data_IF_876018515646
#
_entry.id   IF_876018515646
#
_cell.length_a   1.000
_cell.length_b   1.000
_cell.length_c   1.000
_cell.angle_alpha   90.00
_cell.angle_beta   90.00
_cell.angle_gamma   90.00
#
_symmetry.space_group_name_H-M   'P 1'
#
loop_
_entity.id
_entity.type
_entity.pdbx_description
1 polymer ?
#
# COMPACT_ATOMS: atom_id res chain seq x y z
N UNK A 1 134.32 46.70 -57.17
CA UNK A 1 135.18 46.02 -58.29
C UNK A 1 134.25 46.24 -59.50
N UNK A 2 134.11 46.27 -60.21
CA UNK A 2 135.25 46.84 -61.54
C UNK A 2 134.50 48.08 -62.79
N UNK A 3 134.74 48.52 -63.46
CA UNK A 3 133.92 49.76 -64.33
C UNK A 3 134.46 49.41 -65.41
N UNK A 4 134.09 50.92 -66.44
CA UNK A 4 134.19 51.74 -67.42
C UNK A 4 135.03 51.34 -68.99
N UNK A 5 134.80 51.96 -69.80
CA UNK A 5 134.42 53.38 -70.54
C UNK A 5 133.95 53.43 -72.27
N UNK A 6 135.28 54.41 -72.86
CA UNK A 6 133.83 55.01 -74.09
C UNK A 6 135.38 55.99 -74.98
N UNK A 7 134.39 56.72 -76.12
CA UNK A 7 134.71 57.32 -77.22
C UNK A 7 134.26 58.11 -77.74
N UNK A 8 134.80 59.59 -79.21
CA UNK A 8 134.20 60.27 -79.72
C UNK A 8 134.24 60.87 -81.02
N UNK A 9 133.20 61.81 -81.73
CA UNK A 9 133.68 62.16 -83.06
C UNK A 9 132.87 63.63 -83.27
N UNK A 10 133.35 64.13 -83.85
CA UNK A 10 133.47 65.70 -85.08
C UNK A 10 131.67 66.54 -84.85
N UNK A 11 131.90 68.04 -84.92
CA UNK A 11 130.74 68.37 -84.24
C UNK A 11 129.35 69.67 -84.80
N UNK A 12 130.39 70.32 -85.80
CA UNK A 12 129.42 71.65 -86.38
C UNK A 12 128.00 71.09 -87.08
N UNK A 13 128.19 69.83 -87.91
CA UNK A 13 127.39 70.10 -88.93
C UNK A 13 126.40 69.19 -88.69
N UNK A 14 126.50 68.76 -87.10
CA UNK A 14 125.70 67.98 -86.78
C UNK A 14 124.33 68.92 -85.66
N UNK A 15 124.97 70.04 -85.63
CA UNK A 15 123.96 70.81 -84.96
C UNK A 15 123.13 71.52 -85.86
N UNK A 16 123.05 71.71 -87.03
CA UNK A 16 121.85 72.09 -87.80
C UNK A 16 120.54 71.55 -87.71
N UNK A 17 120.81 69.92 -88.19
CA UNK A 17 119.69 69.09 -88.36
C UNK A 17 119.71 68.83 -86.78
N UNK A 18 120.21 68.67 -85.89
CA UNK A 18 119.28 68.99 -84.57
C UNK A 18 118.39 69.84 -84.10
N UNK A 19 119.11 71.41 -84.34
CA UNK A 19 118.10 72.37 -84.37
C UNK A 19 116.70 72.22 -85.35
N UNK A 20 117.15 71.89 -86.16
CA UNK A 20 115.33 71.90 -87.18
C UNK A 20 114.84 70.45 -86.53
N UNK A 21 115.84 69.48 -86.38
CA UNK A 21 114.83 68.34 -85.94
C UNK A 21 113.45 68.44 -84.57
N UNK A 22 114.33 69.04 -83.91
CA UNK A 22 113.94 70.17 -82.54
C UNK A 22 112.70 70.90 -82.93
N UNK A 23 112.87 71.63 -83.43
CA UNK A 23 111.95 72.61 -84.11
C UNK A 23 110.50 71.86 -84.42
N UNK A 24 110.59 71.31 -85.78
CA UNK A 24 109.82 70.18 -85.82
C UNK A 24 109.10 69.61 -84.64
N UNK A 25 109.68 68.71 -84.07
CA UNK A 25 109.08 67.65 -82.63
C UNK A 25 108.68 68.72 -81.55
N UNK A 26 109.04 69.99 -81.70
CA UNK A 26 108.12 70.99 -80.81
C UNK A 26 107.32 71.00 -81.27
N UNK A 27 106.68 71.57 -82.74
CA UNK A 27 105.55 72.15 -83.38
C UNK A 27 104.99 70.92 -83.08
N UNK A 28 105.18 69.61 -83.45
CA UNK A 28 104.08 68.29 -83.30
C UNK A 28 103.62 68.10 -82.03
N UNK A 29 104.47 68.08 -81.35
CA UNK A 29 104.34 68.11 -79.54
C UNK A 29 102.95 69.10 -79.11
N UNK A 30 103.36 70.28 -79.40
CA UNK A 30 101.93 71.38 -79.08
C UNK A 30 100.94 71.13 -79.87
N UNK A 31 100.85 70.15 -81.05
CA UNK A 31 99.48 70.23 -81.66
C UNK A 31 98.87 68.86 -81.12
N UNK A 32 99.42 67.70 -80.47
CA UNK A 32 99.22 66.71 -79.95
C UNK A 32 98.78 66.93 -78.79
N UNK A 33 99.49 67.89 -77.63
CA UNK A 33 98.96 68.77 -76.57
C UNK A 33 97.43 69.26 -76.74
N UNK A 34 97.60 70.26 -77.55
CA UNK A 34 96.17 70.86 -78.19
C UNK A 34 95.17 69.76 -78.34
N UNK A 35 95.14 68.88 -79.46
CA UNK A 35 94.16 68.21 -79.29
C UNK A 35 93.69 67.44 -78.48
N UNK A 36 94.91 66.59 -77.67
CA UNK A 36 94.13 65.56 -76.13
C UNK A 36 93.60 66.85 -75.04
N UNK A 37 93.79 68.36 -74.86
CA UNK A 37 93.27 69.11 -74.01
C UNK A 37 91.64 69.01 -74.55
N UNK A 38 91.65 69.57 -76.08
CA UNK A 38 90.20 69.39 -76.02
C UNK A 38 89.13 67.60 -75.36
N UNK A 39 90.05 66.74 -75.91
CA UNK A 39 88.92 65.34 -75.99
C UNK A 39 89.16 65.29 -74.09
N UNK A 40 90.17 65.88 -73.66
CA UNK A 40 89.78 66.17 -71.65
C UNK A 40 88.19 67.05 -71.37
N UNK A 41 88.01 68.24 -71.74
CA UNK A 41 87.19 69.07 -71.45
C UNK A 41 85.79 68.61 -71.53
N UNK A 42 85.60 67.78 -73.19
CA UNK A 42 84.44 67.19 -73.46
C UNK A 42 83.82 66.05 -72.30
N UNK A 43 84.60 65.23 -71.53
CA UNK A 43 84.46 64.44 -70.69
C UNK A 43 84.42 64.78 -69.49
N UNK A 44 85.15 65.66 -69.02
CA UNK A 44 84.52 66.54 -67.45
C UNK A 44 83.49 67.33 -67.69
N UNK A 45 83.27 67.79 -68.57
CA UNK A 45 81.22 68.06 -68.47
C UNK A 45 80.57 67.12 -68.40
N UNK A 46 80.30 66.07 -69.42
CA UNK A 46 79.39 65.14 -69.43
C UNK A 46 79.05 64.92 -67.89
N UNK A 47 80.28 64.72 -66.99
CA UNK A 47 80.33 63.84 -65.66
C UNK A 47 79.66 64.97 -64.47
N UNK A 48 79.81 66.24 -64.82
CA UNK A 48 79.38 66.90 -64.13
C UNK A 48 78.32 67.35 -64.14
N UNK A 49 77.50 67.38 -65.29
CA UNK A 49 76.13 67.76 -65.92
C UNK A 49 75.60 65.95 -65.17
N UNK A 50 75.75 64.64 -65.49
CA UNK A 50 75.51 63.74 -64.87
C UNK A 50 74.89 63.70 -63.43
N UNK A 51 76.15 63.97 -62.52
CA UNK A 51 76.00 64.16 -61.59
C UNK A 51 75.05 65.19 -60.68
N UNK A 52 74.63 66.60 -61.06
CA UNK A 52 73.86 67.52 -61.21
C UNK A 52 72.68 67.05 -61.17
N UNK A 53 72.14 66.13 -62.31
CA UNK A 53 71.02 65.32 -62.74
C UNK A 53 70.52 64.52 -61.12
N UNK A 54 71.35 63.63 -61.20
CA UNK A 54 71.36 62.83 -59.71
C UNK A 54 70.95 63.41 -58.80
N UNK A 55 71.54 64.74 -58.00
CA UNK A 55 71.11 65.32 -57.09
C UNK A 55 69.75 66.30 -57.44
N UNK A 56 69.58 66.72 -58.58
CA UNK A 56 68.17 67.66 -58.36
C UNK A 56 66.60 66.30 -58.53
N UNK A 57 67.08 65.25 -58.83
CA UNK A 57 66.01 64.08 -58.49
C UNK A 57 65.75 63.80 -57.44
N UNK A 58 67.17 63.67 -56.33
CA UNK A 58 67.24 63.49 -54.55
C UNK A 58 66.20 65.02 -53.81
N UNK A 59 66.45 65.73 -54.68
CA UNK A 59 65.64 66.88 -53.73
C UNK A 59 63.99 67.09 -54.17
N UNK A 60 63.84 66.41 -55.45
CA UNK A 60 62.57 66.17 -55.87
C UNK A 60 62.12 65.28 -54.94
N UNK A 61 62.56 64.43 -54.83
CA UNK A 61 61.77 63.00 -54.33
C UNK A 61 62.21 63.58 -52.18
N UNK A 62 62.45 64.62 -51.60
CA UNK A 62 62.48 64.53 -50.66
C UNK A 62 61.12 65.55 -50.44
N UNK A 63 61.24 66.84 -51.39
CA UNK A 63 60.27 67.84 -51.77
C UNK A 63 59.13 66.96 -51.72
N UNK A 64 59.13 66.30 -52.41
CA UNK A 64 57.64 65.27 -52.21
C UNK A 64 57.47 64.33 -51.02
N UNK A 65 58.26 63.92 -50.80
CA UNK A 65 58.00 63.25 -49.38
C UNK A 65 58.29 63.51 -48.26
N UNK A 66 58.34 65.24 -48.29
CA UNK A 66 57.95 65.87 -47.20
C UNK A 66 55.88 66.39 -47.33
N UNK A 67 56.09 66.60 -48.25
CA UNK A 67 54.80 67.40 -48.74
C UNK A 67 53.31 66.13 -48.73
N UNK A 68 53.86 64.42 -48.82
CA UNK A 68 53.22 63.54 -48.04
C UNK A 68 53.17 63.37 -46.64
N UNK A 69 54.33 63.89 -45.78
CA UNK A 69 54.20 63.57 -44.69
C UNK A 69 53.19 64.91 -44.01
N UNK A 70 53.07 66.02 -44.51
CA UNK A 70 52.34 67.00 -43.98
C UNK A 70 51.23 66.75 -44.04
N UNK A 71 50.49 66.28 -45.50
CA UNK A 71 49.11 65.74 -45.68
C UNK A 71 48.46 64.63 -44.87
N UNK A 72 49.83 63.84 -45.03
CA UNK A 72 49.21 62.57 -43.64
C UNK A 72 49.08 62.98 -42.14
N UNK A 73 50.03 63.99 -41.32
CA UNK A 73 49.43 64.27 -40.45
C UNK A 73 48.36 65.00 -40.36
N UNK A 74 47.86 66.12 -41.57
CA UNK A 74 46.80 66.77 -41.57
C UNK A 74 45.34 66.14 -42.21
N UNK A 75 45.69 65.29 -42.37
CA UNK A 75 44.44 63.87 -42.68
C UNK A 75 44.21 63.14 -41.30
N UNK A 76 45.11 62.79 -40.42
CA UNK A 76 45.42 61.97 -39.15
C UNK A 76 44.66 62.59 -38.09
N UNK A 77 45.10 64.37 -37.89
CA UNK A 77 44.62 65.08 -36.93
C UNK A 77 42.87 65.05 -37.35
N UNK A 78 42.66 65.71 -38.46
CA UNK A 78 41.35 65.38 -39.15
C UNK A 78 40.12 63.96 -38.48
N UNK A 79 40.93 63.52 -39.09
CA UNK A 79 40.43 61.83 -38.48
C UNK A 79 40.16 61.58 -37.40
N UNK A 80 40.76 61.84 -36.30
CA UNK A 80 40.82 62.37 -34.74
C UNK A 80 39.93 62.95 -34.41
N UNK A 81 40.01 64.11 -34.83
CA UNK A 81 38.33 65.30 -34.75
C UNK A 81 37.21 64.64 -34.97
N UNK A 82 36.96 64.06 -35.84
CA UNK A 82 36.04 62.89 -36.54
C UNK A 82 35.35 62.00 -35.48
N UNK A 83 36.66 61.30 -35.46
CA UNK A 83 36.27 60.11 -34.10
C UNK A 83 35.92 60.88 -32.88
N UNK A 84 36.46 61.63 -32.34
CA UNK A 84 36.56 62.69 -31.29
C UNK A 84 34.62 62.84 -30.94
N UNK A 85 34.76 63.46 -31.87
CA UNK A 85 32.61 63.77 -32.34
C UNK A 85 31.70 62.82 -33.10
N UNK A 86 32.04 61.72 -33.11
CA UNK A 86 31.41 60.61 -33.25
C UNK A 86 31.27 59.97 -31.72
N UNK A 87 32.40 59.75 -31.24
CA UNK A 87 32.52 59.65 -29.34
C UNK A 87 31.31 60.07 -28.89
N UNK A 88 31.28 61.54 -29.19
CA UNK A 88 30.62 62.29 -28.60
C UNK A 88 28.82 62.10 -28.72
N UNK A 89 28.91 62.32 -30.28
CA UNK A 89 27.76 61.45 -30.37
C UNK A 89 27.07 60.24 -30.11
N UNK A 90 27.91 58.95 -30.24
CA UNK A 90 27.41 57.91 -29.64
C UNK A 90 27.34 57.92 -27.82
N UNK A 91 28.23 58.66 -27.01
CA UNK A 91 27.58 59.02 -25.67
C UNK A 91 26.60 59.69 -25.18
N UNK A 92 25.95 60.44 -26.01
CA UNK A 92 24.69 61.32 -26.14
C UNK A 92 23.44 60.21 -26.63
N UNK A 93 23.88 59.93 -27.58
CA UNK A 93 22.62 58.34 -27.85
C UNK A 93 22.75 57.30 -27.64
N UNK A 94 23.63 56.30 -26.90
CA UNK A 94 23.49 55.72 -25.57
C UNK A 94 23.11 56.41 -24.50
N UNK A 95 23.06 57.27 -23.92
CA UNK A 95 23.03 58.03 -22.59
C UNK A 95 21.42 58.63 -22.84
N UNK A 96 20.56 58.55 -23.71
CA UNK A 96 19.21 59.01 -24.32
C UNK A 96 18.70 57.57 -24.41
N UNK A 97 18.73 56.98 -25.13
CA UNK A 97 18.63 55.30 -25.05
C UNK A 97 18.59 54.77 -23.59
N UNK A 98 19.80 55.05 -22.91
CA UNK A 98 20.01 54.30 -21.41
C UNK A 98 18.98 54.98 -20.24
N UNK A 99 18.12 56.30 -20.57
CA UNK A 99 17.62 56.88 -19.85
C UNK A 99 15.99 56.82 -20.10
N UNK A 100 15.73 56.40 -21.83
CA UNK A 100 14.66 55.97 -21.90
C UNK A 100 14.48 54.30 -21.86
N UNK A 101 14.95 53.96 -22.04
CA UNK A 101 14.87 52.58 -21.12
C UNK A 101 14.81 52.20 -20.01
N UNK A 102 15.70 52.98 -19.18
CA UNK A 102 15.68 52.95 -17.74
C UNK A 102 13.73 53.74 -17.30
N UNK A 103 13.16 54.54 -17.96
CA UNK A 103 11.97 54.64 -18.10
C UNK A 103 10.68 54.17 -17.89
N UNK A 104 11.05 52.98 -19.41
CA UNK A 104 10.13 52.10 -19.65
C UNK A 104 10.27 50.81 -18.69
N UNK A 105 11.31 50.62 -18.21
CA UNK A 105 11.40 49.84 -17.14
C UNK A 105 10.94 50.44 -15.45
N UNK A 106 11.06 51.60 -15.72
CA UNK A 106 10.36 51.99 -14.06
C UNK A 106 9.12 52.10 -14.37
N UNK A 107 8.66 52.27 -15.67
CA UNK A 107 6.78 52.10 -15.74
C UNK A 107 6.38 50.60 -15.58
N UNK A 108 6.84 49.88 -16.21
CA UNK A 108 6.63 48.11 -16.69
C UNK A 108 6.79 48.12 -15.07
N UNK A 109 7.61 48.26 -14.53
CA UNK A 109 7.65 47.95 -13.07
C UNK A 109 6.54 48.42 -12.31
N UNK A 110 6.57 49.59 -12.35
CA UNK A 110 5.38 50.59 -11.82
C UNK A 110 3.99 49.74 -11.87
N UNK A 111 3.25 49.49 -13.17
CA UNK A 111 2.50 48.80 -14.10
C UNK A 111 2.08 47.23 -13.26
N UNK A 112 3.35 46.66 -13.29
CA UNK A 112 3.54 45.15 -13.36
C UNK A 112 3.07 45.36 -11.25
N UNK A 113 3.41 46.44 -10.92
CA UNK A 113 3.25 46.43 -9.43
C UNK A 113 2.06 46.49 -8.86
N UNK A 114 1.20 47.43 -9.32
CA UNK A 114 0.35 48.26 -9.22
C UNK A 114 -0.65 46.82 -9.46
N UNK A 115 -0.61 46.14 -10.60
CA UNK A 115 -1.24 44.96 -11.25
C UNK A 115 -1.48 43.99 -10.05
N UNK A 116 0.05 43.53 -9.84
CA UNK A 116 -0.04 43.07 -8.84
C UNK A 116 -0.41 43.19 -7.21
N UNK A 117 0.11 44.36 -7.23
CA UNK A 117 -1.47 44.73 -5.55
C UNK A 117 -2.71 44.52 -5.83
N UNK A 118 -3.34 44.92 -6.94
CA UNK A 118 -4.75 45.00 -6.99
C UNK A 118 -4.93 43.61 -7.59
N UNK A 119 -4.42 42.79 -7.97
CA UNK A 119 -4.90 41.11 -7.74
C UNK A 119 -4.73 40.31 -6.63
N UNK A 120 -3.13 40.98 -5.31
CA UNK A 120 -3.49 40.96 -4.22
C UNK A 120 -4.51 41.19 -3.39
N UNK A 121 -5.06 42.42 -3.37
CA UNK A 121 -6.48 42.51 -2.86
C UNK A 121 -7.43 42.14 -3.01
N UNK A 122 -7.58 41.92 -4.49
CA UNK A 122 -8.69 41.21 -5.21
C UNK A 122 -9.02 39.75 -4.48
N UNK A 123 -7.97 39.15 -4.72
CA UNK A 123 -7.73 37.60 -3.82
C UNK A 123 -7.99 37.81 -2.67
N UNK A 124 -7.64 38.66 -1.65
CA UNK A 124 -7.65 38.79 -0.55
C UNK A 124 -8.77 38.86 -0.09
N UNK A 125 -9.78 39.94 -1.07
CA UNK A 125 -11.23 40.02 -0.74
C UNK A 125 -11.93 38.38 -0.88
N UNK A 126 -11.73 38.22 -2.05
CA UNK A 126 -12.28 36.66 -2.65
C UNK A 126 -12.16 35.83 -1.18
N UNK A 127 -11.11 35.52 -1.22
CA UNK A 127 -10.45 34.76 -0.24
C UNK A 127 -11.12 34.94 1.42
N UNK A 128 -11.45 36.47 1.73
CA UNK A 128 -12.29 36.58 3.22
C UNK A 128 -14.08 36.28 2.60
N UNK A 129 -14.00 36.34 1.58
CA UNK A 129 -15.10 35.87 1.92
C UNK A 129 -16.05 34.53 1.68
N UNK A 130 -15.29 34.23 0.73
CA UNK A 130 -15.24 32.43 0.50
C UNK A 130 -14.68 31.88 2.18
N UNK A 131 -14.17 32.47 2.94
CA UNK A 131 -13.77 32.21 4.24
C UNK A 131 -14.86 32.25 5.38
N UNK A 132 -15.27 33.77 5.11
CA UNK A 132 -16.68 33.85 5.78
C UNK A 132 -18.16 32.64 4.98
N UNK A 133 -18.27 32.51 4.28
CA UNK A 133 -19.02 31.66 3.52
C UNK A 133 -18.72 30.25 4.24
N UNK A 134 -17.37 29.63 4.33
CA UNK A 134 -17.05 28.34 4.80
C UNK A 134 -17.31 28.16 6.25
N UNK A 135 -17.18 29.07 7.15
CA UNK A 135 -17.42 29.65 8.48
C UNK A 135 -19.05 29.60 8.36
N UNK A 136 -19.59 30.44 8.01
CA UNK A 136 -21.11 30.49 7.71
C UNK A 136 -21.51 28.88 7.80
N UNK A 137 -21.41 28.07 6.68
CA UNK A 137 -21.57 27.15 6.67
C UNK A 137 -21.30 26.17 7.27
N UNK A 138 -20.51 26.06 7.91
CA UNK A 138 -20.14 25.42 9.12
C UNK A 138 -20.57 25.82 10.48
N UNK A 139 -21.41 26.71 10.76
CA UNK A 139 -21.66 27.00 11.81
C UNK A 139 -23.43 26.23 11.92
N UNK A 140 -23.80 26.55 10.00
CA UNK A 140 -25.13 25.90 10.42
C UNK A 140 -24.97 24.25 9.82
N UNK A 141 -24.33 23.78 9.40
CA UNK A 141 -24.20 22.18 9.78
C UNK A 141 -24.02 21.81 10.66
N UNK A 142 -22.52 22.25 11.98
CA UNK A 142 -22.50 21.97 13.30
C UNK A 142 -23.63 22.58 14.08
N UNK A 143 -24.60 23.39 13.98
CA UNK A 143 -26.05 23.39 14.74
C UNK A 143 -26.48 23.01 14.52
N UNK A 144 -27.51 22.26 13.35
CA UNK A 144 -27.83 21.11 12.82
C UNK A 144 -27.62 19.51 13.66
N UNK A 145 -26.09 19.42 13.13
CA UNK A 145 -25.72 18.61 13.81
C UNK A 145 -25.77 17.67 15.32
N UNK A 146 -25.33 19.17 16.04
CA UNK A 146 -25.27 18.98 17.46
C UNK A 146 -26.82 19.01 18.04
N UNK A 147 -27.94 19.92 17.25
CA UNK A 147 -28.93 19.34 17.57
C UNK A 147 -29.67 18.31 17.35
N UNK A 148 -29.42 17.66 16.11
CA UNK A 148 -29.79 16.13 15.95
C UNK A 148 -29.02 15.26 16.85
N UNK A 149 -27.62 15.13 17.58
CA UNK A 149 -26.97 14.57 18.46
C UNK A 149 -27.69 14.86 19.75
N UNK A 150 -28.26 16.13 19.85
CA UNK A 150 -29.07 16.77 21.37
C UNK A 150 -30.17 15.56 21.24
N UNK A 151 -31.29 15.77 19.78
CA UNK A 151 -32.23 14.80 20.33
C UNK A 151 -32.37 13.44 20.78
N UNK A 152 -31.27 12.93 19.61
CA UNK A 152 -30.63 11.24 19.70
C UNK A 152 -30.64 11.18 21.22
N UNK A 153 -29.82 11.86 21.79
CA UNK A 153 -29.10 12.00 22.94
C UNK A 153 -30.71 11.46 24.04
N UNK A 154 -31.62 12.60 24.18
CA UNK A 154 -32.87 12.80 24.31
C UNK A 154 -33.33 12.02 24.32
N UNK A 155 -33.44 11.48 23.24
CA UNK A 155 -34.01 9.94 22.93
C UNK A 155 -33.95 8.73 23.47
N UNK A 156 -32.49 8.76 23.83
CA UNK A 156 -31.69 7.61 24.36
C UNK A 156 -31.57 7.52 25.14
N UNK A 157 -31.33 8.52 25.88
CA UNK A 157 -31.59 8.62 27.70
C UNK A 157 -33.11 8.91 27.93
N UNK A 158 -33.96 8.85 27.47
CA UNK A 158 -34.95 8.75 28.01
C UNK A 158 -35.71 7.16 27.54
N UNK A 159 -35.58 6.69 26.32
CA UNK A 159 -36.00 5.57 25.87
C UNK A 159 -34.58 4.64 27.46
N UNK A 160 -33.69 4.36 27.52
CA UNK A 160 -32.78 3.76 28.35
C UNK A 160 -33.43 3.81 29.89
N UNK A 161 -33.80 5.04 30.22
CA UNK A 161 -34.51 5.41 31.33
C UNK A 161 -35.75 4.74 31.67
N UNK A 162 -36.53 4.75 30.46
CA UNK A 162 -37.85 3.67 30.18
C UNK A 162 -37.62 2.24 30.49
N UNK A 163 -36.50 1.65 29.82
CA UNK A 163 -36.13 0.10 29.45
C UNK A 163 -35.61 0.06 31.09
N UNK A 164 -35.11 0.91 31.21
CA UNK A 164 -33.81 0.77 32.98
C UNK A 164 -35.29 0.77 33.93
N UNK A 165 -35.95 1.50 33.75
CA UNK A 165 -37.61 1.20 34.87
C UNK A 165 -38.29 0.32 34.74
N UNK A 166 -38.44 -0.30 33.13
CA UNK A 166 -39.35 -1.50 33.21
C UNK A 166 -38.56 -2.99 33.32
N UNK A 167 -36.70 -2.85 33.38
CA UNK A 167 -36.02 -3.87 33.65
C UNK A 167 -36.01 -4.03 35.26
N UNK A 168 -36.30 -2.33 36.22
CA UNK A 168 -36.51 -2.91 37.51
C UNK A 168 -37.48 -3.23 37.67
N UNK A 169 -38.66 -2.54 37.51
CA UNK A 169 -39.88 -3.14 37.21
C UNK A 169 -39.88 -5.00 37.12
N UNK A 170 -39.65 -5.42 36.25
CA UNK A 170 -39.31 -6.60 35.75
C UNK A 170 -38.56 -7.88 36.92
N UNK A 171 -37.71 -7.00 36.98
CA UNK A 171 -35.90 -7.41 38.66
C UNK A 171 -37.42 -7.00 39.93
N UNK A 172 -37.79 -6.59 39.97
CA UNK A 172 -39.12 -6.37 41.13
C UNK A 172 -39.90 -7.75 41.13
N UNK A 173 -40.37 -7.46 40.31
CA UNK A 173 -41.70 -8.54 39.66
C UNK A 173 -40.44 -10.25 40.11
N UNK A 174 -39.49 -10.09 39.80
CA UNK A 174 -38.36 -10.93 39.60
C UNK A 174 -38.22 -11.59 41.19
N UNK A 175 -37.90 -10.64 41.87
CA UNK A 175 -37.66 -10.51 43.25
C UNK A 175 -38.77 -10.73 44.20
N UNK A 176 -40.03 -10.54 43.85
CA UNK A 176 -41.26 -11.43 44.61
C UNK A 176 -41.39 -12.25 43.98
N UNK A 177 -40.76 -12.54 43.10
CA UNK A 177 -41.37 -14.17 42.80
C UNK A 177 -40.00 -15.17 43.39
N UNK A 178 -38.70 -14.52 43.78
CA UNK A 178 -37.70 -15.19 44.20
C UNK A 178 -38.11 -15.48 46.22
N UNK A 179 -38.54 -14.01 46.72
CA UNK A 179 -39.75 -13.90 47.65
C UNK A 179 -40.60 -15.43 47.93
N UNK A 180 -41.46 -15.19 47.13
CA UNK A 180 -42.34 -16.38 47.10
C UNK A 180 -41.74 -17.64 46.72
N UNK A 181 -41.08 -17.82 46.11
CA UNK A 181 -39.86 -19.05 46.64
C UNK A 181 -39.07 -19.35 47.42
N UNK A 182 -38.72 -18.29 48.40
CA UNK A 182 -38.05 -18.31 49.62
C UNK A 182 -39.11 -19.08 50.91
N UNK A 183 -40.94 -18.69 50.17
CA UNK A 183 -41.88 -18.63 51.39
C UNK A 183 -42.44 -20.09 50.66
N UNK A 184 -42.06 -20.31 49.15
CA UNK A 184 -42.16 -21.82 48.86
C UNK A 184 -41.11 -23.05 49.67
N UNK A 185 -40.09 -22.45 49.34
CA UNK A 185 -39.00 -23.40 50.21
C UNK A 185 -39.36 -24.01 51.64
N UNK A 186 -39.74 -22.55 52.52
CA UNK A 186 -39.93 -22.74 53.71
C UNK A 186 -41.29 -23.73 54.00
N UNK A 187 -42.18 -23.10 53.06
CA UNK A 187 -43.71 -24.17 52.93
C UNK A 187 -43.38 -25.84 52.69
N UNK A 188 -41.87 -26.11 51.41
CA UNK A 188 -41.82 -27.40 51.07
C UNK A 188 -41.30 -27.95 52.26
N UNK A 189 -41.03 -27.62 53.59
CA UNK A 189 -41.17 -28.42 54.74
C UNK A 189 -42.45 -29.17 55.30
N UNK A 190 -43.61 -28.27 54.97
CA UNK A 190 -45.03 -28.53 55.03
C UNK A 190 -45.90 -29.36 54.23
N UNK A 191 -45.20 -28.89 52.80
CA UNK A 191 -46.73 -29.30 51.82
C UNK A 191 -46.21 -30.57 51.57
N UNK A 192 -45.76 -31.46 52.61
CA UNK A 192 -46.04 -32.83 52.14
C UNK A 192 -47.51 -33.47 52.90
N UNK A 193 -48.35 -32.46 53.38
CA UNK A 193 -49.47 -33.07 53.95
C UNK A 193 -50.35 -33.16 53.16
N UNK A 194 -50.43 -32.35 51.82
CA UNK A 194 -51.56 -32.14 51.13
C UNK A 194 -51.54 -32.89 49.82
N UNK A 195 -50.49 -34.02 49.77
CA UNK A 195 -50.05 -34.80 48.85
C UNK A 195 -50.67 -36.04 49.19
N UNK A 196 -50.93 -36.20 50.43
CA UNK A 196 -50.69 -37.80 50.89
C UNK A 196 -52.65 -38.35 50.54
N UNK A 197 -53.09 -37.94 50.40
CA UNK A 197 -54.62 -38.75 49.48
C UNK A 197 -54.10 -39.44 47.90
N UNK A 198 -53.47 -38.72 47.56
CA UNK A 198 -53.01 -38.84 46.20
C UNK A 198 -51.72 -40.31 46.63
N UNK A 199 -50.63 -39.46 47.60
CA UNK A 199 -50.06 -40.84 47.61
C UNK A 199 -49.61 -41.99 48.33
N UNK A 200 -50.92 -41.93 48.69
CA UNK A 200 -51.85 -43.30 49.36
C UNK A 200 -51.29 -44.73 48.93
N UNK A 201 -51.27 -45.21 47.40
CA UNK A 201 -51.21 -46.12 46.72
C UNK A 201 -49.88 -46.30 45.65
N UNK A 202 -49.14 -47.40 46.26
CA UNK A 202 -47.41 -47.40 45.28
C UNK A 202 -47.80 -47.43 44.12
N UNK A 203 -48.87 -47.29 43.19
CA UNK A 203 -49.05 -47.38 41.85
C UNK A 203 -49.34 -45.47 41.63
N UNK A 204 -49.86 -44.60 42.46
CA UNK A 204 -50.18 -43.23 42.15
C UNK A 204 -48.77 -42.74 42.36
N UNK A 205 -48.16 -43.39 43.84
CA UNK A 205 -46.69 -42.48 43.71
C UNK A 205 -45.78 -42.56 42.68
N UNK A 206 -45.75 -44.11 41.72
CA UNK A 206 -44.52 -44.07 40.87
C UNK A 206 -45.34 -43.25 39.73
N UNK A 207 -46.57 -42.84 39.50
CA UNK A 207 -46.82 -42.41 38.05
C UNK A 207 -46.60 -40.91 38.50
N UNK A 208 -46.93 -40.31 39.82
CA UNK A 208 -46.26 -39.21 40.49
C UNK A 208 -44.76 -38.84 39.69
N UNK A 209 -43.82 -39.55 40.40
CA UNK A 209 -42.27 -39.76 39.99
C UNK A 209 -42.30 -39.55 38.58
N UNK A 210 -43.10 -40.00 37.99
CA UNK A 210 -42.83 -40.40 36.35
C UNK A 210 -43.36 -39.32 35.90
N UNK A 211 -44.45 -38.49 36.56
CA UNK A 211 -45.02 -37.14 35.91
C UNK A 211 -43.97 -35.82 35.75
N UNK A 212 -43.45 -36.08 37.54
CA UNK A 212 -42.18 -34.78 37.98
C UNK A 212 -41.31 -34.93 36.88
N UNK A 213 -40.43 -36.03 36.94
CA UNK A 213 -39.52 -36.13 35.84
C UNK A 213 -39.57 -35.88 34.53
N UNK A 214 -40.89 -36.26 34.09
CA UNK A 214 -41.04 -35.57 32.07
C UNK A 214 -41.11 -34.22 32.25
N UNK A 215 -41.66 -33.93 33.23
CA UNK A 215 -41.60 -32.18 33.27
C UNK A 215 -40.65 -31.63 33.58
N UNK A 216 -39.83 -32.15 34.54
CA UNK A 216 -38.31 -31.75 34.70
C UNK A 216 -37.42 -32.07 33.37
N UNK A 217 -37.67 -32.97 33.05
CA UNK A 217 -36.89 -33.56 31.77
C UNK A 217 -37.48 -32.48 30.04
N UNK A 218 -38.50 -32.26 30.14
CA UNK A 218 -38.75 -31.92 29.11
C UNK A 218 -38.85 -30.31 29.06
N UNK A 219 -38.55 -29.77 30.39
CA UNK A 219 -38.62 -28.24 30.55
C UNK A 219 -36.82 -27.92 30.14
N UNK A 220 -35.66 -29.23 30.60
CA UNK A 220 -34.54 -28.54 30.68
C UNK A 220 -33.77 -29.38 29.40
N UNK A 221 -34.35 -30.23 28.63
CA UNK A 221 -33.87 -31.06 26.88
C UNK A 221 -34.53 -30.71 26.10
N UNK A 222 -34.42 -30.51 24.68
CA UNK A 222 -34.98 -30.60 23.83
C UNK A 222 -35.31 -32.18 23.29
N UNK A 223 -36.73 -32.20 22.67
CA UNK A 223 -37.45 -33.65 22.73
C UNK A 223 -36.89 -34.39 21.83
N UNK A 224 -35.35 -34.66 20.94
CA UNK A 224 -34.72 -35.42 20.21
C UNK A 224 -33.68 -35.79 21.20
N UNK A 225 -33.87 -35.00 22.37
CA UNK A 225 -32.20 -35.54 22.94
C UNK A 225 -32.70 -36.24 24.16
N UNK A 226 -33.58 -37.18 24.35
CA UNK A 226 -34.52 -37.65 25.90
C UNK A 226 -35.58 -39.00 24.85
N UNK A 227 -35.36 -39.78 25.34
CA UNK A 227 -36.65 -41.00 25.32
C UNK A 227 -37.38 -41.43 26.71
N UNK A 228 -38.30 -41.25 27.32
CA UNK A 228 -39.48 -41.50 28.26
C UNK A 228 -39.56 -43.09 27.98
N UNK A 229 -39.38 -44.14 29.17
CA UNK A 229 -39.97 -45.24 28.86
C UNK A 229 -39.43 -46.14 28.13
N UNK A 230 -38.13 -45.96 27.90
CA UNK A 230 -37.06 -46.45 26.60
C UNK A 230 -36.49 -47.58 27.52
N UNK A 231 -36.71 -48.87 26.48
CA UNK A 231 -36.25 -50.32 26.73
C UNK A 231 -34.68 -50.41 26.04
N UNK A 232 -34.66 -50.68 27.16
CA UNK A 232 -32.34 -50.75 26.81
C UNK A 232 -32.64 -52.64 26.21
N UNK A 233 -31.22 -53.10 25.67
CA UNK A 233 -31.16 -53.89 24.62
C UNK A 233 -31.48 -55.39 25.59
N UNK A 234 -31.04 -55.41 27.14
CA UNK A 234 -31.17 -56.32 28.06
C UNK A 234 -32.57 -56.30 28.39
N UNK A 235 -33.62 -55.83 27.58
CA UNK A 235 -35.34 -55.73 27.71
C UNK A 235 -35.56 -55.34 28.96
N UNK A 236 -34.90 -54.37 29.67
CA UNK A 236 -35.32 -53.65 31.32
C UNK A 236 -35.79 -52.16 30.42
N UNK A 237 -36.99 -51.42 30.56
CA UNK A 237 -37.59 -50.59 30.76
C UNK A 237 -37.05 -49.48 31.63
N UNK A 238 -36.45 -48.31 31.52
CA UNK A 238 -36.24 -47.60 32.25
C UNK A 238 -37.02 -45.89 32.02
N UNK A 239 -37.42 -45.00 33.27
CA UNK A 239 -38.55 -44.12 32.78
C UNK A 239 -38.00 -42.69 32.42
N UNK A 240 -36.47 -42.61 32.11
CA UNK A 240 -36.34 -41.53 30.84
C UNK A 240 -34.24 -41.94 30.52
N UNK A 241 -34.43 -42.14 29.20
CA UNK A 241 -33.08 -42.18 28.82
C UNK A 241 -32.40 -40.86 27.91
N UNK A 242 -31.40 -40.67 28.51
CA UNK A 242 -30.79 -38.94 27.95
C UNK A 242 -29.80 -39.24 26.94
N UNK A 243 -29.79 -39.05 25.35
CA UNK A 243 -29.05 -39.34 24.59
C UNK A 243 -27.84 -38.02 24.74
N UNK A 244 -26.65 -38.32 25.03
CA UNK A 244 -25.58 -37.74 24.87
C UNK A 244 -24.69 -38.66 23.88
N UNK A 245 -23.66 -37.32 23.71
CA UNK A 245 -22.21 -38.04 22.77
C UNK A 245 -21.70 -38.64 23.78
N UNK A 246 -20.69 -39.30 22.94
CA UNK A 246 -20.04 -40.69 23.62
C UNK A 246 -18.47 -40.37 23.36
N UNK A 247 -17.99 -39.75 24.95
CA UNK A 247 -17.99 -40.02 25.83
C UNK A 247 -18.92 -38.40 26.88
N UNK A 248 -19.38 -38.98 27.37
CA UNK A 248 -20.04 -40.10 28.42
C UNK A 248 -20.86 -41.31 27.79
N UNK A 249 -21.52 -41.20 26.67
CA UNK A 249 -22.75 -41.83 26.17
C UNK A 249 -24.04 -41.66 26.86
N UNK A 250 -24.99 -42.37 26.33
CA UNK A 250 -26.27 -42.48 26.81
C UNK A 250 -26.74 -42.33 28.56
N UNK A 251 -27.38 -41.49 29.21
CA UNK A 251 -27.51 -41.81 30.50
C UNK A 251 -28.71 -42.07 31.19
N UNK A 252 -29.32 -43.19 31.74
CA UNK A 252 -30.67 -43.25 32.73
C UNK A 252 -30.89 -42.69 33.76
N UNK A 253 -31.89 -42.25 33.60
CA UNK A 253 -32.73 -41.91 34.60
C UNK A 253 -33.68 -42.68 34.98
N UNK A 254 -33.90 -43.27 36.42
CA UNK A 254 -34.90 -44.49 36.72
C UNK A 254 -35.68 -43.45 38.32
N UNK A 255 -36.99 -43.58 38.23
CA UNK A 255 -37.60 -42.65 39.23
C UNK A 255 -37.96 -43.81 40.46
N UNK A 256 -37.79 -43.52 41.55
CA UNK A 256 -37.97 -43.96 42.78
C UNK A 256 -38.05 -43.14 44.21
N UNK A 257 -39.01 -43.43 44.66
CA UNK A 257 -39.47 -42.61 45.91
C UNK A 257 -39.76 -43.78 47.19
N UNK A 258 -38.75 -43.67 48.13
CA UNK A 258 -38.78 -44.52 49.20
C UNK A 258 -40.29 -43.90 50.45
N UNK A 259 -41.19 -43.51 50.26
CA UNK A 259 -41.63 -42.07 50.50
C UNK A 259 -42.26 -43.04 52.21
N UNK A 260 -42.50 -44.51 52.18
CA UNK A 260 -43.07 -45.13 53.59
C UNK A 260 -42.40 -45.43 54.32
N UNK A 261 -41.11 -45.77 54.33
CA UNK A 261 -39.95 -45.96 55.33
C UNK A 261 -39.51 -44.51 55.25
N UNK A 262 -39.56 -43.01 54.59
CA UNK A 262 -39.62 -41.87 55.18
C UNK A 262 -40.61 -41.40 56.00
N UNK A 263 -41.70 -41.45 55.68
CA UNK A 263 -42.97 -41.41 56.99
C UNK A 263 -42.73 -41.67 57.86
N UNK A 264 -42.23 -42.97 58.24
CA UNK A 264 -41.92 -44.17 59.64
C UNK A 264 -41.02 -43.41 59.94
N UNK A 265 -39.88 -42.60 59.60
CA UNK A 265 -38.54 -42.35 60.06
C UNK A 265 -39.38 -40.61 60.87
N UNK A 266 -40.38 -39.89 59.78
CA UNK A 266 -40.81 -38.74 60.65
C UNK A 266 -42.13 -38.60 61.61
N UNK A 267 -42.31 -39.70 61.48
CA UNK A 267 -43.74 -40.07 62.09
C UNK A 267 -43.07 -40.92 63.32
N UNK A 268 -42.08 -41.26 63.34
CA UNK A 268 -41.79 -42.07 65.01
C UNK A 268 -41.64 -41.50 65.80
N UNK A 269 -42.66 -41.74 67.25
CA UNK A 269 -42.25 -40.76 68.83
C UNK A 269 -41.27 -41.75 69.44
N UNK A 270 -41.01 -43.23 69.12
CA UNK A 270 -40.02 -43.83 70.07
C UNK A 270 -38.78 -44.13 69.34
N UNK A 271 -37.61 -44.57 70.30
CA UNK A 271 -36.26 -44.84 69.58
C UNK A 271 -36.34 -46.08 68.82
N UNK A 272 -36.90 -46.77 69.03
CA UNK A 272 -37.83 -48.14 69.14
C UNK A 272 -38.32 -48.00 67.15
N UNK A 273 -39.08 -47.18 67.33
CA UNK A 273 -39.87 -46.75 65.76
C UNK A 273 -38.49 -46.39 65.18
N UNK A 274 -37.96 -44.99 64.91
CA UNK A 274 -37.19 -44.86 64.98
C UNK A 274 -36.25 -45.31 63.61
N UNK A 275 -35.61 -46.41 65.14
CA UNK A 275 -34.33 -47.18 64.70
C UNK A 275 -34.71 -48.10 63.41
N UNK A 276 -36.21 -48.69 63.36
CA UNK A 276 -37.11 -49.23 62.45
C UNK A 276 -37.18 -48.91 61.27
N UNK A 277 -37.60 -47.54 61.43
CA UNK A 277 -37.96 -46.92 60.35
C UNK A 277 -36.81 -46.19 59.59
N UNK A 278 -35.36 -46.01 60.25
CA UNK A 278 -33.90 -45.66 59.62
C UNK A 278 -33.27 -47.00 58.97
N UNK A 279 -33.81 -48.26 59.30
CA UNK A 279 -33.55 -49.49 58.76
C UNK A 279 -34.32 -49.98 57.71
N UNK A 280 -35.51 -49.60 57.60
CA UNK A 280 -35.76 -49.94 56.36
C UNK A 280 -35.81 -48.95 55.37
N UNK A 281 -35.81 -47.55 55.41
CA UNK A 281 -34.55 -46.73 54.48
C UNK A 281 -33.69 -47.13 53.96
N UNK A 282 -32.64 -47.13 54.72
CA UNK A 282 -32.14 -47.88 54.58
C UNK A 282 -31.77 -49.21 53.43
N UNK A 283 -32.41 -50.16 53.63
CA UNK A 283 -32.52 -51.50 53.20
C UNK A 283 -33.27 -50.94 51.88
N UNK A 284 -34.37 -49.96 51.41
CA UNK A 284 -35.13 -49.98 50.78
C UNK A 284 -33.91 -49.05 49.04
N UNK A 285 -33.20 -47.73 49.86
CA UNK A 285 -32.36 -46.88 48.75
C UNK A 285 -31.26 -48.03 48.50
N UNK A 286 -30.75 -48.77 49.16
CA UNK A 286 -29.83 -49.76 48.93
C UNK A 286 -30.27 -50.76 47.81
N UNK A 287 -31.58 -51.13 48.36
CA UNK A 287 -32.00 -52.09 46.76
C UNK A 287 -32.26 -51.38 45.58
N UNK A 288 -32.80 -50.32 45.58
CA UNK A 288 -32.69 -49.34 44.44
C UNK A 288 -31.86 -48.96 43.91
N UNK A 289 -30.58 -48.64 44.49
CA UNK A 289 -29.38 -48.48 43.94
C UNK A 289 -28.45 -49.22 43.35
N UNK A 290 -28.41 -50.35 43.95
CA UNK A 290 -28.18 -51.96 43.21
C UNK A 290 -29.20 -52.26 42.16
N UNK A 291 -30.86 -52.23 42.20
CA UNK A 291 -31.14 -52.56 41.41
C UNK A 291 -31.27 -51.43 39.62
N UNK A 292 -30.72 -50.09 40.54
CA UNK A 292 -30.60 -49.57 39.06
C UNK A 292 -29.12 -49.71 38.53
N UNK A 293 -27.93 -49.85 39.49
CA UNK A 293 -26.52 -50.16 38.67
C UNK A 293 -27.41 -51.26 38.07
N UNK A 294 -27.72 -52.79 38.57
CA UNK A 294 -27.36 -53.71 37.85
C UNK A 294 -28.35 -54.15 36.55
N UNK A 295 -29.74 -53.26 36.22
CA UNK A 295 -30.29 -53.16 35.10
C UNK A 295 -29.89 -51.79 34.04
N UNK A 296 -29.36 -51.04 34.02
CA UNK A 296 -29.34 -49.69 33.25
C UNK A 296 -27.95 -49.21 33.24
N UNK A 297 -26.93 -49.57 33.76
CA UNK A 297 -25.57 -49.81 33.66
C UNK A 297 -25.01 -50.90 32.72
N UNK A 298 -25.15 -50.71 31.12
CA UNK A 298 -25.02 -51.77 30.20
C UNK A 298 -23.97 -51.29 29.33
N UNK A 299 -22.65 -52.24 29.64
CA UNK A 299 -21.43 -51.66 28.29
C UNK A 299 -22.03 -51.87 27.23
N UNK A 300 -20.99 -50.50 26.51
CA UNK A 300 -21.21 -50.23 25.36
C UNK A 300 -22.57 -49.56 24.77
N UNK A 301 -23.52 -49.54 25.42
CA UNK A 301 -25.07 -48.82 25.26
C UNK A 301 -25.41 -47.63 26.05
N UNK A 302 -24.86 -47.52 27.62
CA UNK A 302 -24.85 -46.63 28.34
C UNK A 302 -23.96 -46.28 28.56
N UNK A 303 -23.53 -44.96 29.20
CA UNK A 303 -23.09 -44.24 30.12
C UNK A 303 -22.24 -45.39 31.01
N UNK A 304 -21.16 -45.09 31.92
CA UNK A 304 -20.53 -45.55 32.86
C UNK A 304 -21.25 -45.21 34.63
N UNK A 305 -22.78 -45.02 34.52
CA UNK A 305 -23.37 -44.39 35.54
C UNK A 305 -24.62 -44.38 35.08
N UNK A 306 -25.36 -43.96 36.20
CA UNK A 306 -27.50 -43.58 35.69
C UNK A 306 -27.67 -42.75 37.04
N UNK A 307 -28.71 -41.84 36.90
CA UNK A 307 -29.47 -40.79 38.19
C UNK A 307 -30.71 -41.89 38.98
N UNK A 308 -30.40 -41.98 40.19
CA UNK A 308 -31.61 -42.33 40.60
C UNK A 308 -32.38 -41.06 41.07
N UNK A 309 -33.46 -40.45 40.72
CA UNK A 309 -34.65 -39.53 40.56
C UNK A 309 -35.68 -39.85 42.13
N UNK A 310 -34.84 -38.83 42.89
CA UNK A 310 -36.20 -38.82 44.43
C UNK A 310 -37.08 -38.06 43.85
N UNK A 311 -38.28 -38.05 43.80
CA UNK A 311 -39.44 -36.61 43.35
C UNK A 311 -39.26 -35.95 44.84
N UNK A 312 -38.84 -36.02 45.51
CA UNK A 312 -38.83 -34.81 46.69
C UNK A 312 -37.80 -34.45 47.26
N UNK A 313 -37.47 -32.99 47.26
CA UNK A 313 -35.79 -32.62 48.24
C UNK A 313 -35.56 -32.87 49.69
N UNK A 314 -36.97 -33.33 50.41
CA UNK A 314 -37.13 -33.41 51.71
C UNK A 314 -36.11 -35.09 51.93
N UNK A 315 -36.50 -35.86 51.13
CA UNK A 315 -36.31 -37.14 51.25
C UNK A 315 -34.82 -36.93 50.78
N UNK A 316 -34.67 -36.67 49.58
CA UNK A 316 -32.63 -36.31 49.37
C UNK A 316 -32.36 -35.42 50.25
N UNK A 317 -32.69 -34.22 51.61
CA UNK A 317 -32.01 -33.82 52.02
C UNK A 317 -31.75 -35.07 53.57
N UNK A 318 -32.66 -35.45 53.81
CA UNK A 318 -32.53 -36.73 55.20
C UNK A 318 -31.20 -37.66 54.33
N UNK A 319 -31.25 -38.40 53.29
CA UNK A 319 -30.71 -39.14 53.00
C UNK A 319 -29.08 -38.68 52.96
N UNK A 320 -28.69 -37.37 52.79
CA UNK A 320 -27.45 -36.22 53.01
C UNK A 320 -27.47 -36.45 54.03
N UNK A 321 -28.05 -35.63 55.02
CA UNK A 321 -27.38 -35.49 56.47
C UNK A 321 -27.26 -36.57 57.05
N UNK A 322 -28.27 -37.81 57.13
CA UNK A 322 -28.66 -39.00 58.00
C UNK A 322 -27.96 -39.76 57.86
N UNK A 323 -28.10 -40.67 56.38
CA UNK A 323 -27.67 -41.75 55.93
C UNK A 323 -26.36 -41.63 54.80
N UNK A 324 -25.09 -41.02 55.24
CA UNK A 324 -24.43 -40.55 53.94
C UNK A 324 -23.24 -42.02 53.83
N UNK A 325 -23.31 -43.17 54.17
CA UNK A 325 -22.95 -44.19 53.79
C UNK A 325 -23.94 -44.69 52.83
N UNK A 326 -25.08 -44.17 52.52
CA UNK A 326 -25.75 -44.39 51.45
C UNK A 326 -25.99 -43.96 49.81
N UNK A 327 -25.44 -42.18 50.44
CA UNK A 327 -24.86 -41.42 49.33
C UNK A 327 -23.87 -42.20 48.62
N UNK A 328 -22.54 -42.54 49.37
CA UNK A 328 -21.44 -43.50 48.98
C UNK A 328 -21.87 -44.57 48.29
N UNK A 329 -22.36 -45.59 48.91
CA UNK A 329 -22.65 -46.77 48.07
C UNK A 329 -23.39 -46.20 46.84
N UNK A 330 -23.84 -45.33 46.84
CA UNK A 330 -24.52 -44.69 45.24
C UNK A 330 -23.14 -44.57 44.29
N UNK A 331 -21.99 -43.43 44.61
CA UNK A 331 -21.31 -43.31 43.96
C UNK A 331 -20.53 -44.68 43.79
N UNK A 332 -20.13 -45.62 44.50
CA UNK A 332 -19.63 -47.16 44.42
C UNK A 332 -20.17 -47.74 43.33
N UNK A 333 -21.52 -47.85 43.26
CA UNK A 333 -22.18 -48.61 42.49
C UNK A 333 -22.66 -47.36 41.06
N UNK A 334 -21.65 -46.45 40.79
CA UNK A 334 -22.19 -45.63 40.16
C UNK A 334 -23.70 -45.06 39.45
N UNK A 335 -24.16 -44.60 40.74
CA UNK A 335 -25.99 -44.36 40.64
C UNK A 335 -25.84 -42.87 41.73
N UNK A 336 -26.16 -42.01 41.03
CA UNK A 336 -26.13 -40.35 41.41
C UNK A 336 -27.38 -40.55 42.00
N UNK A 337 -27.74 -40.25 43.14
CA UNK A 337 -29.04 -39.96 44.43
C UNK A 337 -29.09 -38.50 43.18
N UNK A 338 -30.52 -37.61 42.71
CA UNK A 338 -30.78 -36.50 42.35
C UNK A 338 -32.10 -36.42 42.85
N UNK A 339 -32.32 -34.84 43.66
CA UNK A 339 -33.73 -34.37 43.64
C UNK A 339 -33.87 -33.45 42.86
N UNK A 340 -35.80 -32.87 42.49
CA UNK A 340 -35.69 -32.28 41.44
C UNK A 340 -35.17 -30.91 41.21
N UNK A 341 -34.50 -30.27 41.94
CA UNK A 341 -33.28 -29.02 41.79
C UNK A 341 -32.27 -29.61 41.34
N UNK A 342 -31.53 -30.67 41.91
CA UNK A 342 -30.13 -31.44 41.55
C UNK A 342 -30.56 -31.93 40.52
N UNK A 343 -31.58 -32.64 39.75
CA UNK A 343 -31.38 -33.00 38.32
C UNK A 343 -31.75 -31.69 37.57
N UNK A 344 -32.79 -31.19 37.94
CA UNK A 344 -32.81 -29.97 36.43
C UNK A 344 -31.13 -29.08 36.83
N UNK A 345 -30.21 -29.03 37.61
CA UNK A 345 -28.86 -28.75 37.61
C UNK A 345 -27.78 -29.65 36.82
N UNK A 346 -28.20 -30.74 36.93
CA UNK A 346 -27.50 -31.72 36.43
C UNK A 346 -28.05 -31.71 35.02
N UNK A 347 -29.58 -31.74 34.15
CA UNK A 347 -29.81 -31.25 32.45
C UNK A 347 -29.44 -30.50 32.01
N UNK A 348 -29.40 -29.02 33.00
CA UNK A 348 -28.74 -28.26 32.21
C UNK A 348 -27.74 -28.05 32.00
N UNK A 349 -26.36 -28.73 32.76
CA UNK A 349 -25.27 -29.22 32.24
C UNK A 349 -25.11 -30.51 31.39
N UNK A 350 -25.91 -31.04 30.75
CA UNK A 350 -25.93 -31.91 29.68
C UNK A 350 -26.86 -31.56 28.46
N UNK A 351 -27.89 -30.84 28.55
CA UNK A 351 -27.66 -29.12 27.76
C UNK A 351 -26.54 -28.46 26.97
N UNK A 352 -25.67 -27.98 27.87
CA UNK A 352 -24.50 -26.83 27.01
C UNK A 352 -23.26 -28.25 26.80
N UNK A 353 -23.36 -29.67 26.93
CA UNK A 353 -22.63 -30.52 26.24
C UNK A 353 -22.98 -31.45 24.67
N UNK A 354 -24.58 -31.00 24.98
CA UNK A 354 -25.18 -31.12 23.57
C UNK A 354 -25.22 -30.08 22.72
N UNK A 355 -25.51 -28.63 23.24
CA UNK A 355 -25.19 -27.38 22.44
C UNK A 355 -23.50 -27.61 21.43
N UNK A 356 -22.57 -27.70 22.35
CA UNK A 356 -21.23 -27.89 22.30
C UNK A 356 -21.40 -29.18 21.32
N UNK A 357 -21.54 -29.93 21.19
CA UNK A 357 -21.72 -31.39 20.71
C UNK A 357 -21.89 -30.97 18.84
N UNK A 358 -23.17 -30.56 19.13
CA UNK A 358 -24.17 -30.26 17.52
C UNK A 358 -23.19 -29.16 17.30
N UNK A 359 -22.71 -27.94 17.87
CA UNK A 359 -22.33 -26.80 17.18
C UNK A 359 -20.26 -27.68 16.83
N UNK A 360 -20.17 -29.02 17.07
CA UNK A 360 -19.22 -29.04 16.87
C UNK A 360 -18.88 -29.82 15.39
N UNK A 361 -20.14 -30.71 15.17
CA UNK A 361 -20.93 -31.15 14.11
C UNK A 361 -20.74 -30.72 12.89
N UNK A 362 -21.71 -29.57 13.24
CA UNK A 362 -22.02 -28.48 12.27
C UNK A 362 -20.95 -27.21 11.62
N UNK A 363 -19.64 -27.53 12.92
CA UNK A 363 -18.59 -26.82 11.87
C UNK A 363 -18.11 -27.63 11.34
N UNK A 364 -17.52 -29.13 11.38
CA UNK A 364 -17.74 -29.99 10.55
C UNK A 364 -18.00 -29.89 9.00
N UNK A 365 -19.36 -30.15 9.07
CA UNK A 365 -19.91 -29.36 7.65
C UNK A 365 -19.96 -28.35 6.85
N UNK A 366 -19.47 -27.00 8.14
CA UNK A 366 -19.68 -26.04 7.40
C UNK A 366 -17.71 -25.99 6.81
N UNK A 367 -17.10 -26.90 7.55
CA UNK A 367 -15.24 -27.12 6.77
C UNK A 367 -15.26 -27.83 5.34
N UNK A 368 -16.11 -28.76 5.76
CA UNK A 368 -16.34 -29.44 4.30
C UNK A 368 -16.62 -28.48 3.01
N UNK A 369 -18.08 -28.16 3.02
CA UNK A 369 -18.47 -27.17 2.37
C UNK A 369 -18.09 -26.19 2.04
N UNK A 370 -16.94 -25.20 3.02
CA UNK A 370 -15.69 -24.33 2.58
C UNK A 370 -13.89 -25.08 1.98
N UNK A 371 -14.13 -26.04 2.07
CA UNK A 371 -13.22 -27.09 1.19
C UNK A 371 -13.89 -27.24 -0.26
N UNK A 372 -15.10 -27.35 -0.28
CA UNK A 372 -15.46 -27.26 -1.67
C UNK A 372 -15.66 -26.35 -2.75
N UNK A 373 -15.77 -25.39 -1.94
CA UNK A 373 -16.10 -23.53 -2.28
C UNK A 373 -14.48 -23.33 -2.86
N UNK A 374 -13.61 -23.45 -1.99
CA UNK A 374 -12.24 -23.12 -2.45
C UNK A 374 -11.42 -24.14 -3.36
N UNK A 375 -12.04 -24.88 -3.95
CA UNK A 375 -11.83 -25.75 -5.53
C UNK A 375 -12.24 -25.32 -6.15
N UNK A 376 -13.94 -24.85 -6.35
CA UNK A 376 -14.46 -24.20 -7.25
C UNK A 376 -14.15 -22.65 -7.57
N UNK A 377 -13.41 -22.05 -6.61
CA UNK A 377 -12.69 -20.95 -6.88
C UNK A 377 -10.96 -20.96 -7.08
N UNK A 378 -10.34 -21.94 -6.79
CA UNK A 378 -9.20 -22.07 -7.27
C UNK A 378 -9.09 -22.67 -9.16
N UNK A 379 -10.37 -23.35 -9.04
CA UNK A 379 -10.56 -23.57 -10.99
C UNK A 379 -11.24 -22.54 -11.53
N UNK A 380 -11.93 -21.69 -10.85
CA UNK A 380 -11.91 -20.11 -11.00
C UNK A 380 -10.79 -19.50 -11.47
N UNK A 381 -9.99 -19.49 -10.72
CA UNK A 381 -8.35 -18.84 -11.30
C UNK A 381 -7.70 -19.32 -12.14
N UNK A 382 -7.35 -20.79 -12.48
CA UNK A 382 -7.01 -21.55 -13.92
C UNK A 382 -7.55 -21.23 -14.51
N UNK A 383 -9.03 -20.92 -15.00
CA UNK A 383 -9.87 -20.29 -16.17
C UNK A 383 -9.02 -18.59 -16.20
N UNK A 384 -9.64 -17.94 -15.08
CA UNK A 384 -9.05 -16.15 -15.54
C UNK A 384 -7.65 -16.38 -15.87
N UNK A 385 -6.27 -17.36 -15.67
CA UNK A 385 -5.75 -17.56 -16.30
C UNK A 385 -5.10 -17.87 -17.62
N UNK A 386 -6.02 -18.80 -17.82
CA UNK A 386 -5.68 -19.35 -19.58
C UNK A 386 -6.48 -18.41 -20.06
N UNK A 387 -7.42 -17.11 -20.02
CA UNK A 387 -8.39 -16.01 -20.88
C UNK A 387 -7.46 -15.11 -20.70
N UNK A 388 -6.37 -14.90 -19.65
CA UNK A 388 -5.22 -13.83 -19.96
C UNK A 388 -4.46 -13.95 -20.79
N UNK A 389 -3.93 -15.16 -20.68
CA UNK A 389 -2.98 -15.56 -21.90
C UNK A 389 -3.87 -15.34 -23.06
N UNK A 390 -4.51 -15.84 -23.44
CA UNK A 390 -5.25 -15.91 -24.59
C UNK A 390 -6.35 -14.23 -24.97
N UNK A 391 -6.25 -13.50 -24.01
CA UNK A 391 -6.06 -12.08 -24.42
C UNK A 391 -4.51 -12.17 -25.11
N UNK A 392 -3.84 -11.93 -24.17
CA UNK A 392 -2.56 -11.64 -24.46
C UNK A 392 -1.87 -11.94 -25.90
N UNK A 393 -2.24 -12.89 -25.89
CA UNK A 393 -1.96 -13.73 -27.57
C UNK A 393 -2.73 -12.81 -28.79
N UNK A 394 -4.19 -12.52 -28.22
CA UNK A 394 -5.22 -11.52 -29.25
C UNK A 394 -4.55 -10.64 -29.41
N UNK A 395 -4.14 -9.35 -28.22
CA UNK A 395 -3.57 -8.45 -28.46
C UNK A 395 -1.90 -8.15 -29.37
N UNK A 396 -1.53 -9.41 -28.94
CA UNK A 396 -0.14 -9.52 -29.92
C UNK A 396 -0.80 -9.50 -31.81
N UNK A 397 -1.64 -10.82 -32.18
CA UNK A 397 -1.95 -10.60 -33.31
C UNK A 397 -2.60 -9.23 -33.41
N UNK A 398 -3.54 -8.75 -33.28
CA UNK A 398 -4.34 -7.41 -33.26
C UNK A 398 -2.71 -6.30 -33.69
N UNK A 399 -1.54 -6.64 -32.92
CA UNK A 399 -0.06 -5.87 -33.27
C UNK A 399 0.29 -6.24 -34.59
N UNK A 400 0.67 -7.56 -34.59
CA UNK A 400 1.11 -7.92 -36.05
C UNK A 400 -0.05 -7.43 -37.38
N UNK A 401 -1.13 -7.65 -37.35
CA UNK A 401 -2.20 -7.39 -38.12
C UNK A 401 -2.50 -5.57 -38.76
N UNK A 402 -1.55 -4.64 -37.10
CA UNK A 402 -1.84 -3.13 -37.52
C UNK A 402 -0.28 -2.92 -38.44
N UNK A 403 0.92 -3.68 -37.87
CA UNK A 403 2.21 -3.68 -38.93
C UNK A 403 1.42 -3.75 -40.26
N UNK A 404 1.32 -4.86 -40.43
CA UNK A 404 1.18 -5.67 -41.71
C UNK A 404 0.03 -4.35 -42.56
N UNK A 405 -1.18 -4.04 -42.31
CA UNK A 405 -2.20 -2.85 -42.60
C UNK A 405 -0.85 -1.47 -42.53
N UNK A 406 -0.38 -1.03 -41.69
CA UNK A 406 -0.06 0.38 -41.65
C UNK A 406 1.66 0.05 -43.26
N UNK A 407 2.34 -1.06 -43.40
CA UNK A 407 2.69 -1.61 -44.32
C UNK A 407 2.21 -1.29 -45.77
N UNK A 408 0.96 -2.40 -46.04
CA UNK A 408 0.00 -2.54 -47.15
C UNK A 408 -0.38 -1.11 -47.70
N UNK A 409 -1.05 -0.31 -46.48
CA UNK A 409 -1.14 1.07 -46.69
C UNK A 409 0.20 2.33 -47.27
N UNK A 410 1.47 2.63 -46.82
CA UNK A 410 2.49 2.55 -47.70
C UNK A 410 2.58 2.09 -48.95
N UNK A 411 2.28 0.84 -49.34
CA UNK A 411 2.48 0.31 -50.20
C UNK A 411 1.63 1.32 -51.44
N UNK A 412 0.15 0.76 -50.87
CA UNK A 412 -0.46 1.54 -51.63
C UNK A 412 -0.47 2.73 -52.05
N UNK A 413 -0.27 4.18 -51.03
CA UNK A 413 -0.08 4.84 -51.52
C UNK A 413 1.61 5.72 -52.10
N UNK A 414 2.36 4.54 -52.35
CA UNK A 414 3.39 4.86 -53.33
C UNK A 414 3.15 3.78 -54.87
N UNK A 415 1.60 3.14 -54.90
CA UNK A 415 1.31 2.88 -56.20
C UNK A 415 0.45 3.69 -56.50
N UNK A 416 -0.95 4.85 -55.86
CA UNK A 416 -1.45 5.75 -56.43
C UNK A 416 -0.27 7.17 -56.69
N UNK A 417 0.68 7.09 -56.32
CA UNK A 417 2.11 8.06 -56.63
C UNK A 417 2.86 7.65 -57.44
N UNK A 418 2.18 7.26 -58.66
CA UNK A 418 2.94 6.62 -59.89
C UNK A 418 3.41 7.81 -60.61
N UNK A 419 4.97 8.57 -60.31
CA UNK A 419 5.72 9.01 -61.38
C UNK A 419 6.53 7.88 -62.16
N UNK A 420 6.25 7.53 -62.86
CA UNK A 420 7.20 6.74 -63.78
C UNK A 420 8.49 7.27 -64.20
N UNK A 421 8.99 7.66 -63.47
CA UNK A 421 11.02 8.06 -63.78
C UNK A 421 11.32 6.71 -63.65
N UNK A 422 12.37 6.81 -64.19
CA UNK A 422 13.26 5.72 -65.28
C UNK A 422 13.19 4.36 -64.50
N UNK A 423 13.67 3.00 -64.66
CA UNK A 423 14.26 2.08 -64.58
C UNK A 423 15.62 1.91 -64.18
N UNK A 424 15.90 1.72 -62.58
CA UNK A 424 17.51 1.47 -62.42
C UNK A 424 17.15 0.39 -61.42
N UNK A 425 18.12 -0.94 -61.75
CA UNK A 425 17.93 -2.00 -61.11
C UNK A 425 19.25 -1.71 -60.14
N UNK A 426 18.94 -1.33 -59.14
CA UNK A 426 19.83 -1.69 -57.64
C UNK A 426 20.51 -3.44 -57.75
N UNK A 427 21.61 -3.50 -57.85
CA UNK A 427 22.59 -4.95 -57.85
C UNK A 427 22.39 -5.40 -56.25
N UNK A 428 21.22 -6.86 -56.61
CA UNK A 428 20.66 -7.13 -55.54
C UNK A 428 22.04 -8.74 -55.82
N UNK A 429 23.44 -8.18 -55.60
CA UNK A 429 24.39 -9.62 -55.50
C UNK A 429 25.16 -9.94 -54.22
N UNK A 430 24.23 -10.74 -53.93
CA UNK A 430 24.35 -12.23 -52.85
C UNK A 430 23.96 -13.03 -53.10
N UNK A 431 24.42 -13.59 -54.29
CA UNK A 431 24.41 -15.04 -55.09
C UNK A 431 24.64 -15.93 -53.65
N UNK A 432 23.53 -16.74 -53.50
CA UNK A 432 24.23 -18.01 -52.04
C UNK A 432 24.03 -18.78 -52.94
N UNK A 433 25.51 -19.82 -52.68
CA UNK A 433 25.42 -21.14 -53.46
C UNK A 433 24.85 -21.99 -53.13
N UNK A 434 24.46 -22.76 -54.16
CA UNK A 434 23.20 -24.07 -53.37
C UNK A 434 24.52 -25.39 -52.94
N UNK A 435 24.47 -25.50 -52.16
CA UNK A 435 24.68 -27.72 -51.46
C UNK A 435 23.73 -28.11 -52.26
N UNK A 436 24.68 -29.36 -53.32
CA UNK A 436 23.58 -30.16 -53.54
C UNK A 436 23.13 -31.40 -52.36
N UNK A 437 22.17 -32.18 -52.62
CA UNK A 437 21.87 -33.60 -51.40
C UNK A 437 22.75 -34.56 -51.78
N UNK A 438 23.62 -35.09 -50.87
CA UNK A 438 23.89 -36.16 -50.92
C UNK A 438 22.77 -37.15 -51.44
N UNK A 439 22.57 -38.61 -51.99
CA UNK A 439 21.53 -39.86 -51.79
C UNK A 439 22.24 -40.76 -51.58
#
# INVERSE_FOLDING_TARGET
MNELDLASVDLETLALYVVGGVGLAMLLLVLLLRNSAQKRAERTEAVIAQHMGQMAQRVDQLATGQAHLDGNLQAQAQSQGQIATLMEQRLGEVQVNMHENLSKVQRSTGENLATMQQKMTDTLAAQQLQMQENLANMQLRTGHALNEMQEKLNASLSGSAKQTATSLTQLQERLQTIDKAQENITRLSGDVLSLQDILSNKQTRGAFGEIQLNDIVSKALPSDSYALQHTLSNGRRADCLIHLPNPPGPIVIDSKFPLEAYEMLRNATTQAELNEAARMLRTSVKKHIRDISEKYIVEGETADGALMFLPSEAVYAELHANFPELVREGFEARVWIVSPTTCMATLNTMRAILKDARMREQAGAIRKELGLLHKDVDRLGTRVENLDRHFGQAAKDISEIKISADKAGRRARRLDNFDFEELAPDEDDKVVPLTKPES
#
